data_IF_961902636085
#
_entry.id   IF_961902636085
#
_cell.length_a   1.000
_cell.length_b   1.000
_cell.length_c   1.000
_cell.angle_alpha   90.00
_cell.angle_beta   90.00
_cell.angle_gamma   90.00
#
_symmetry.space_group_name_H-M   'P 1'
#
loop_
_entity.id
_entity.type
_entity.pdbx_description
1 polymer ?
#
# COMPACT_ATOMS: atom_id res chain seq x y z
N UNK A 1 -4.49 -0.50 -7.45
CA UNK A 1 -3.90 0.12 -8.87
C UNK A 1 -4.98 1.01 -9.26
N UNK A 2 -5.06 2.47 -9.48
CA UNK A 2 -6.69 3.43 -10.02
C UNK A 2 -6.92 2.54 -11.43
N UNK A 3 -8.44 2.45 -11.87
CA UNK A 3 -8.88 1.95 -13.26
C UNK A 3 -8.73 0.52 -13.25
N UNK A 4 -8.00 -0.40 -11.89
CA UNK A 4 -8.47 -1.99 -12.29
C UNK A 4 -9.75 -2.43 -11.53
N UNK A 5 -9.74 -3.69 -11.82
CA UNK A 5 -11.12 -4.10 -10.92
C UNK A 5 -10.50 -5.35 -10.10
N UNK A 6 -10.67 -5.56 -8.67
CA UNK A 6 -9.82 -6.83 -8.16
C UNK A 6 -10.50 -7.49 -7.63
N UNK A 7 -9.89 -8.60 -7.33
CA UNK A 7 -10.35 -9.41 -6.09
C UNK A 7 -9.56 -9.41 -4.84
N UNK A 8 -9.70 -9.28 -3.54
CA UNK A 8 -8.78 -9.10 -2.60
C UNK A 8 -9.60 -10.21 -1.33
N UNK A 9 -8.25 -10.96 -1.00
CA UNK A 9 -8.43 -11.91 -0.05
C UNK A 9 -7.77 -11.03 1.01
N UNK A 10 -8.58 -11.11 2.17
CA UNK A 10 -7.98 -10.51 3.80
C UNK A 10 -8.22 -11.72 4.77
N UNK A 11 -7.96 -11.22 6.08
CA UNK A 11 -8.99 -11.55 7.03
C UNK A 11 -9.34 -10.65 7.77
N UNK A 12 -11.28 -10.97 7.82
CA UNK A 12 -11.91 -10.08 8.36
C UNK A 12 -12.99 -10.63 9.49
N UNK A 13 -12.63 -10.13 10.63
CA UNK A 13 -13.46 -10.94 11.91
C UNK A 13 -13.16 -11.89 12.16
N UNK A 14 -11.85 -12.61 11.78
CA UNK A 14 -10.69 -13.54 12.57
C UNK A 14 -10.88 -14.78 11.04
N UNK A 15 -12.04 -14.55 10.22
CA UNK A 15 -12.35 -15.40 8.74
C UNK A 15 -11.25 -14.88 7.72
N UNK A 16 -11.27 -15.67 7.15
CA UNK A 16 -11.02 -15.16 5.30
C UNK A 16 -12.01 -15.17 4.59
N UNK A 17 -12.02 -13.67 4.18
CA UNK A 17 -12.81 -13.46 3.20
C UNK A 17 -11.88 -13.03 2.01
N UNK A 18 -12.75 -13.14 0.56
CA UNK A 18 -12.80 -12.51 -0.92
C UNK A 18 -13.18 -11.43 -1.45
N UNK A 19 -13.30 -9.88 -1.03
CA UNK A 19 -14.58 -9.33 -1.64
C UNK A 19 -13.97 -9.04 -3.26
N UNK A 20 -14.85 -8.16 -4.28
CA UNK A 20 -14.48 -8.08 -5.46
C UNK A 20 -14.74 -6.50 -5.31
N UNK A 21 -13.70 -5.28 -6.06
CA UNK A 21 -13.57 -4.17 -5.88
C UNK A 21 -13.44 -3.28 -7.32
N UNK A 22 -14.31 -2.23 -7.68
CA UNK A 22 -14.02 -1.37 -8.97
C UNK A 22 -13.05 -0.53 -8.85
N UNK A 23 -12.32 -0.03 -9.18
CA UNK A 23 -11.24 0.47 -8.33
C UNK A 23 -11.10 2.26 -9.16
N UNK A 24 -11.46 2.58 -9.06
CA UNK A 24 -12.31 4.04 -9.54
C UNK A 24 -11.18 5.36 -9.29
N UNK A 25 -10.40 5.20 -8.04
CA UNK A 25 -9.80 6.22 -7.53
C UNK A 25 -9.09 5.68 -6.74
N UNK A 26 -7.89 6.65 -5.66
CA UNK A 26 -7.10 6.50 -4.95
C UNK A 26 -7.83 6.48 -3.39
N UNK A 27 -9.14 6.17 -3.50
CA UNK A 27 -9.98 6.31 -1.92
C UNK A 27 -10.19 5.10 -1.12
N UNK A 28 -10.07 5.19 0.08
CA UNK A 28 -10.26 3.68 1.09
C UNK A 28 -11.63 2.91 0.54
N UNK A 29 -11.51 1.42 0.40
CA UNK A 29 -12.18 0.61 0.29
C UNK A 29 -13.39 0.63 0.98
N UNK A 30 -14.51 0.23 0.60
CA UNK A 30 -16.28 -0.20 1.25
C UNK A 30 -16.08 -1.11 2.22
N UNK A 31 -16.24 -1.55 3.04
CA UNK A 31 -16.90 -2.50 3.86
C UNK A 31 -17.67 -3.95 3.03
N UNK A 32 -18.54 -3.34 2.46
CA UNK A 32 -18.91 -4.35 1.21
C UNK A 32 -18.21 -4.22 -0.09
N UNK A 33 -18.19 -5.43 -0.59
CA UNK A 33 -17.78 -5.57 -2.03
C UNK A 33 -18.47 -4.49 -3.36
N UNK A 34 -17.94 -4.19 -4.18
CA UNK A 34 -18.87 -3.68 -5.57
C UNK A 34 -18.64 -4.75 -6.59
N UNK A 35 -19.25 -4.54 -8.03
CA UNK A 35 -19.78 -5.21 -8.70
C UNK A 35 -18.03 -5.26 -9.63
N UNK A 36 -17.97 -6.10 -10.51
CA UNK A 36 -16.81 -6.22 -11.31
C UNK A 36 -17.23 -6.69 -12.81
N UNK A 37 -16.30 -6.28 -13.70
CA UNK A 37 -17.03 -6.54 -14.98
C UNK A 37 -17.06 -8.47 -16.12
N UNK A 38 -16.13 -8.98 -14.70
CA UNK A 38 -16.10 -10.44 -15.30
C UNK A 38 -16.99 -11.03 -13.73
N UNK A 39 -18.39 -11.91 -13.80
CA UNK A 39 -19.07 -12.47 -12.91
C UNK A 39 -17.66 -13.43 -12.18
N UNK A 40 -17.94 -12.74 -10.92
CA UNK A 40 -16.85 -14.02 -9.71
C UNK A 40 -17.70 -15.16 -9.04
N UNK A 41 -17.96 -16.22 -8.71
CA UNK A 41 -18.08 -17.14 -8.17
C UNK A 41 -17.43 -18.07 -7.37
N UNK A 42 -17.99 -18.48 -6.04
CA UNK A 42 -17.03 -19.38 -6.23
C UNK A 42 -15.93 -19.07 -4.97
N UNK A 43 -16.12 -17.96 -4.99
CA UNK A 43 -14.91 -16.59 -4.10
C UNK A 43 -14.23 -17.45 -2.88
N UNK A 44 -13.07 -17.56 -2.35
CA UNK A 44 -12.70 -18.21 -1.24
C UNK A 44 -11.07 -18.39 -0.39
N UNK A 45 -11.27 -18.13 0.57
CA UNK A 45 -9.73 -17.66 1.04
C UNK A 45 -9.33 -18.84 2.21
N UNK A 46 -8.20 -19.00 2.13
CA UNK A 46 -7.57 -19.94 3.30
C UNK A 46 -6.45 -19.17 4.44
N UNK A 47 -6.50 -20.11 5.82
CA UNK A 47 -5.16 -19.67 6.38
C UNK A 47 -3.87 -19.14 6.01
N UNK A 48 -3.70 -19.05 4.81
CA UNK A 48 -2.18 -18.90 4.03
C UNK A 48 -2.64 -17.64 3.15
N UNK A 49 -4.06 -17.11 2.75
CA UNK A 49 -4.26 -15.95 1.89
C UNK A 49 -4.57 -16.48 0.58
N UNK A 50 -4.42 -17.91 0.28
CA UNK A 50 -4.54 -18.38 -0.77
C UNK A 50 -6.17 -18.02 -1.75
N UNK A 51 -6.31 -17.33 -2.57
CA UNK A 51 -7.41 -17.00 -3.47
C UNK A 51 -7.90 -18.17 -4.04
N UNK A 52 -8.98 -18.60 -3.90
CA UNK A 52 -9.63 -19.49 -5.04
C UNK A 52 -10.98 -19.01 -5.75
N UNK A 53 -11.46 -18.97 -6.96
CA UNK A 53 -12.83 -18.43 -7.09
C UNK A 53 -13.24 -18.64 -8.86
N UNK A 54 -13.72 -18.34 -9.24
CA UNK A 54 -14.03 -18.58 -10.60
C UNK A 54 -14.54 -17.48 -11.37
N UNK A 55 -13.82 -16.74 -12.61
CA UNK A 55 -14.20 -15.82 -13.14
C UNK A 55 -14.90 -16.28 -14.57
N UNK A 56 -15.85 -15.65 -14.65
CA UNK A 56 -17.03 -15.96 -16.23
C UNK A 56 -16.31 -14.64 -16.42
N UNK A 57 -15.42 -14.92 -17.55
CA UNK A 57 -15.38 -14.19 -19.08
C UNK A 57 -16.13 -14.20 -20.06
N UNK A 58 -16.63 -12.83 -21.30
CA UNK A 58 -17.14 -12.98 -22.28
C UNK A 58 -16.71 -13.69 -23.56
N UNK A 59 -17.27 -14.57 -23.64
CA UNK A 59 -17.56 -15.60 -24.92
C UNK A 59 -16.29 -14.63 -25.94
N UNK A 60 -14.91 -15.46 -26.86
CA UNK A 60 -14.46 -15.10 -27.33
C UNK A 60 -13.25 -13.93 -26.83
N UNK A 61 -13.44 -13.92 -25.23
CA UNK A 61 -12.11 -13.48 -24.94
C UNK A 61 -10.69 -13.96 -24.85
N UNK A 62 -9.83 -14.09 -25.74
CA UNK A 62 -8.55 -15.26 -25.98
C UNK A 62 -7.18 -14.95 -25.03
N UNK A 63 -7.46 -13.30 -24.24
CA UNK A 63 -6.37 -12.74 -23.35
C UNK A 63 -7.33 -11.84 -22.29
N UNK A 64 -6.41 -11.55 -21.08
CA UNK A 64 -6.79 -10.39 -20.11
C UNK A 64 -6.00 -9.81 -19.77
N UNK A 65 -5.47 -8.76 -19.19
CA UNK A 65 -4.53 -8.68 -18.40
C UNK A 65 -4.58 -8.38 -17.19
N UNK A 66 -3.81 -8.81 -16.60
CA UNK A 66 -3.54 -8.65 -15.00
C UNK A 66 -2.67 -7.79 -14.39
N UNK A 67 -2.53 -7.68 -13.41
CA UNK A 67 -1.56 -7.06 -12.63
C UNK A 67 -2.02 -8.00 -10.74
N UNK A 68 -0.42 -7.79 -9.98
CA UNK A 68 -0.63 -8.22 -8.82
C UNK A 68 -0.24 -7.24 -7.67
N UNK A 69 -0.94 -7.01 -6.91
CA UNK A 69 -0.20 -5.81 -5.45
C UNK A 69 0.11 -6.64 -4.66
N UNK A 70 1.44 -6.19 -3.77
CA UNK A 70 1.41 -6.59 -2.02
C UNK A 70 0.47 -5.45 -1.42
N UNK A 71 -0.65 -6.00 -1.02
CA UNK A 71 -1.24 -5.25 0.34
C UNK A 71 -0.76 -4.92 1.38
N UNK A 72 -0.51 -3.82 1.67
CA UNK A 72 0.27 -3.21 3.19
C UNK A 72 -0.24 -4.02 4.63
N UNK A 73 -1.64 -3.30 4.85
CA UNK A 73 -2.38 -3.97 5.89
C UNK A 73 -3.41 -4.26 5.89
N UNK A 74 -4.51 -4.56 6.61
CA UNK A 74 -6.39 -4.66 7.11
C UNK A 74 -6.24 -4.02 8.36
N UNK A 75 -6.73 -2.97 8.29
CA UNK A 75 -7.02 -2.37 9.56
C UNK A 75 -8.73 -2.30 9.21
N UNK A 76 -9.27 -2.32 10.65
CA UNK A 76 -10.82 -2.98 10.93
C UNK A 76 -11.21 -3.65 9.98
N UNK A 77 -10.90 -4.64 9.53
CA UNK A 77 -11.59 -5.38 8.38
C UNK A 77 -11.71 -4.92 7.01
N UNK A 78 -10.47 -3.53 6.70
CA UNK A 78 -10.79 -3.11 5.39
C UNK A 78 -9.19 -3.54 4.97
N UNK A 79 -8.68 -3.60 3.92
CA UNK A 79 -7.60 -3.89 3.25
C UNK A 79 -6.97 -2.22 2.78
N UNK A 80 -5.59 -1.68 3.48
CA UNK A 80 -5.31 -0.79 3.10
C UNK A 80 -4.75 -0.76 1.81
N UNK A 81 -4.09 0.90 1.10
CA UNK A 81 -3.73 1.05 -0.17
C UNK A 81 -2.33 -0.18 0.08
N UNK A 82 -1.73 -0.47 -0.97
CA UNK A 82 -0.70 -0.87 -1.87
C UNK A 82 0.18 0.13 -1.82
N UNK A 83 1.71 0.10 -1.50
CA UNK A 83 2.66 0.82 -1.11
C UNK A 83 2.86 1.01 -3.10
N UNK A 84 3.61 2.29 -3.43
CA UNK A 84 3.43 2.83 -4.81
C UNK A 84 4.75 2.48 -5.52
N UNK A 85 5.58 1.63 -4.77
CA UNK A 85 7.51 1.30 -5.12
C UNK A 85 7.07 0.97 -6.51
N UNK A 86 7.97 0.78 -7.59
CA UNK A 86 8.62 0.54 -9.30
C UNK A 86 7.78 -0.50 -9.03
N UNK A 87 7.90 -1.77 -8.63
CA UNK A 87 7.90 -3.40 -8.42
C UNK A 87 6.51 -2.95 -8.48
N UNK A 88 5.61 -2.41 -7.73
CA UNK A 88 4.31 -2.88 -7.68
C UNK A 88 3.82 -1.86 -8.70
N UNK A 89 4.29 -0.84 -8.99
CA UNK A 89 3.92 -0.34 -10.42
C UNK A 89 3.64 -0.78 -11.82
N UNK A 90 5.01 -2.19 -11.96
CA UNK A 90 4.93 -2.86 -12.61
C UNK A 90 5.08 -4.42 -12.99
N UNK A 91 4.30 -4.86 -11.31
CA UNK A 91 3.59 -6.10 -11.54
C UNK A 91 2.29 -6.12 -11.91
N UNK A 92 2.36 -6.26 -13.68
CA UNK A 92 1.58 -6.21 -14.39
C UNK A 92 1.84 -7.06 -15.98
N UNK A 93 0.70 -8.39 -16.49
CA UNK A 93 1.38 -8.95 -17.79
C UNK A 93 -0.12 -9.07 -18.02
N UNK A 94 0.17 -9.92 -19.26
CA UNK A 94 -0.62 -10.33 -19.95
C UNK A 94 -1.48 -12.05 -19.82
N UNK A 95 -2.35 -12.83 -19.38
CA UNK A 95 -2.53 -13.83 -19.36
C UNK A 95 -3.23 -14.60 -20.72
N UNK A 96 -2.74 -14.95 -21.48
CA UNK A 96 -3.21 -15.53 -22.53
C UNK A 96 -4.39 -17.35 -22.30
N UNK A 97 -5.30 -17.31 -22.91
CA UNK A 97 -6.33 -17.98 -22.08
C UNK A 97 -6.78 -19.49 -23.54
N UNK A 98 -5.60 -19.07 -24.36
CA UNK A 98 -5.95 -19.91 -25.48
C UNK A 98 -4.70 -21.48 -25.78
N UNK A 99 -4.90 -22.04 -24.25
CA UNK A 99 -4.68 -23.24 -24.00
C UNK A 99 -3.25 -23.67 -24.29
N UNK A 100 -2.48 -22.84 -24.92
CA UNK A 100 -0.92 -23.16 -25.04
C UNK A 100 0.02 -21.83 -25.26
N UNK A 101 0.12 -21.44 -24.44
CA UNK A 101 1.71 -20.37 -24.28
C UNK A 101 2.13 -19.81 -23.33
N UNK A 102 3.34 -19.64 -23.48
CA UNK A 102 4.44 -19.43 -22.14
C UNK A 102 3.51 -17.84 -21.46
N UNK A 103 2.67 -18.13 -20.51
CA UNK A 103 2.82 -16.98 -19.15
C UNK A 103 4.42 -16.79 -18.56
N UNK A 104 4.17 -15.10 -19.41
CA UNK A 104 4.88 -14.07 -18.53
C UNK A 104 4.87 -13.79 -17.53
N UNK A 105 5.55 -14.64 -16.14
CA UNK A 105 5.29 -14.55 -14.74
C UNK A 105 5.43 -13.55 -14.26
N UNK A 106 4.05 -12.87 -13.44
CA UNK A 106 4.43 -11.76 -13.46
C UNK A 106 5.38 -11.81 -11.83
N UNK A 107 6.52 -10.75 -11.56
CA UNK A 107 7.12 -11.11 -10.91
C UNK A 107 6.72 -11.21 -9.47
N UNK A 108 7.20 -12.43 -8.49
CA UNK A 108 7.26 -12.49 -7.20
C UNK A 108 6.97 -12.02 -6.51
N UNK A 109 6.21 -11.81 -5.45
CA UNK A 109 6.34 -10.71 -4.16
C UNK A 109 7.25 -10.65 -3.27
N UNK A 110 8.20 -9.69 -3.25
CA UNK A 110 9.33 -10.06 -2.45
C UNK A 110 8.94 -9.81 -0.87
N UNK A 111 8.52 -10.39 -0.25
CA UNK A 111 8.50 -10.27 1.04
C UNK A 111 9.35 -9.68 1.99
N UNK A 112 9.27 -8.03 2.10
CA UNK A 112 9.68 -7.45 2.93
C UNK A 112 9.44 -8.11 3.89
N UNK A 113 10.70 -8.90 5.15
CA UNK A 113 10.64 -9.34 6.41
C UNK A 113 10.76 -8.65 7.73
N UNK A 114 10.59 -8.38 8.53
CA UNK A 114 10.73 -7.42 9.49
C UNK A 114 11.98 -8.03 9.64
N UNK A 115 11.95 -6.36 9.75
CA UNK A 115 13.47 -5.50 10.70
C UNK A 115 12.98 -5.28 11.93
N UNK A 116 13.79 -6.44 12.45
CA UNK A 116 14.22 -6.04 13.57
C UNK A 116 15.29 -5.67 13.80
N UNK A 117 15.41 -4.75 15.27
CA UNK A 117 16.43 -3.69 15.20
C UNK A 117 17.92 -4.49 15.81
N UNK A 118 18.89 -3.56 15.83
CA UNK A 118 19.82 -3.80 16.80
C UNK A 118 20.43 -1.87 17.14
N UNK A 119 20.23 -1.73 17.97
CA UNK A 119 20.13 -0.33 18.51
C UNK A 119 21.86 -0.06 18.63
N UNK A 120 22.06 1.57 18.48
CA UNK A 120 23.20 2.05 18.78
C UNK A 120 22.80 3.64 19.37
N UNK A 121 22.61 3.50 20.98
CA UNK A 121 22.19 5.02 21.38
C UNK A 121 22.79 5.94 21.21
N UNK A 122 22.34 7.05 20.90
CA UNK A 122 23.23 8.35 21.88
C UNK A 122 22.17 9.07 22.39
N UNK A 123 21.92 9.12 23.94
CA UNK A 123 21.53 10.39 25.08
C UNK A 123 22.32 11.70 24.92
N UNK A 124 21.89 12.24 24.04
CA UNK A 124 22.35 13.58 24.74
C UNK A 124 21.00 14.40 25.44
N UNK A 125 21.92 14.94 26.34
CA UNK A 125 21.52 15.56 27.63
C UNK A 125 21.20 17.44 26.92
N UNK A 126 19.81 17.25 27.42
CA UNK A 126 19.82 19.29 27.29
C UNK A 126 20.00 19.60 28.51
N UNK A 127 21.07 20.47 28.16
CA UNK A 127 21.40 21.30 29.37
C UNK A 127 21.46 22.82 28.80
N UNK A 128 20.62 23.78 29.53
CA UNK A 128 21.09 25.08 29.37
C UNK A 128 22.50 26.21 29.70
N UNK A 129 23.08 27.28 28.98
CA UNK A 129 23.46 27.77 29.66
C UNK A 129 23.31 29.33 30.37
N UNK A 130 24.01 29.64 31.40
CA UNK A 130 23.89 30.99 31.99
C UNK A 130 24.91 31.74 31.67
N UNK A 131 24.91 32.60 31.64
CA UNK A 131 25.60 34.09 31.12
C UNK A 131 27.09 34.33 31.70
N UNK A 132 27.63 35.75 30.83
CA UNK A 132 28.68 36.63 31.53
C UNK A 132 29.87 36.27 30.86
N UNK A 133 31.21 37.40 31.06
CA UNK A 133 31.06 38.66 31.41
C UNK A 133 31.66 39.62 30.01
N UNK A 134 30.88 41.03 30.18
CA UNK A 134 31.56 42.27 29.55
C UNK A 134 33.49 42.62 29.35
N UNK A 135 33.29 43.77 29.10
CA UNK A 135 33.63 44.72 29.53
C UNK A 135 33.19 46.30 29.27
N UNK A 136 33.20 47.43 29.76
CA UNK A 136 32.98 49.11 29.36
C UNK A 136 33.88 49.44 28.28
N UNK A 137 33.50 50.76 27.60
CA UNK A 137 32.80 52.16 28.22
C UNK A 137 32.91 53.39 27.18
N UNK A 138 31.84 53.90 27.11
CA UNK A 138 31.97 55.00 26.10
C UNK A 138 30.81 55.78 26.05
N UNK A 139 30.50 57.14 26.77
CA UNK A 139 28.93 58.11 26.46
C UNK A 139 29.03 59.02 25.81
N UNK A 140 28.09 60.20 25.88
CA UNK A 140 26.55 60.58 25.76
C UNK A 140 26.29 61.73 24.88
N UNK A 141 25.02 61.55 24.18
CA UNK A 141 24.13 62.59 24.00
C UNK A 141 22.71 62.35 23.57
N UNK A 142 21.93 63.05 22.80
CA UNK A 142 20.37 64.41 23.90
C UNK A 142 20.00 64.51 23.09
N UNK A 143 18.91 64.78 23.58
CA UNK A 143 17.50 65.36 22.83
C UNK A 143 16.57 64.75 21.73
N UNK A 144 15.99 64.85 20.52
CA UNK A 144 14.37 65.44 21.32
C UNK A 144 13.42 65.68 19.82
N UNK A 145 12.24 65.14 19.49
CA UNK A 145 11.54 65.77 19.04
C UNK A 145 11.63 65.49 17.27
N UNK A 146 10.77 64.82 16.21
CA UNK A 146 9.91 65.42 15.80
C UNK A 146 8.47 64.82 15.49
#
# INVERSE_FOLDING_TARGET
MKGAQTLVAFKSSGAYVVNTYNLTGYRPLSAASTPIAFEATELAADGKVRLYGTLQLPKGMEAVNHIWQVGSTVANGVPAQHAFAQENLEAKGSLVLTGAGATDAAPAPVAVGPSAEEATGNLETETAPEAAPAPLAGAPSTEEAA
#
